data_IF_659752191962
#
_entry.id   IF_659752191962
#
_cell.length_a   1.000
_cell.length_b   1.000
_cell.length_c   1.000
_cell.angle_alpha   90.00
_cell.angle_beta   90.00
_cell.angle_gamma   90.00
#
_symmetry.space_group_name_H-M   'P 1'
#
loop_
_entity.id
_entity.type
_entity.pdbx_description
1 polymer ?
#
# COMPACT_ATOMS: atom_id res chain seq x y z
N UNK A 1 -20.94 16.06 -6.89
CA UNK A 1 -19.82 15.82 -7.95
C UNK A 1 -18.59 14.83 -7.24
N UNK A 2 -19.12 13.48 -7.73
CA UNK A 2 -18.14 12.70 -6.97
C UNK A 2 -16.81 12.52 -7.46
N UNK A 3 -15.48 12.89 -6.67
CA UNK A 3 -14.70 13.55 -7.71
C UNK A 3 -13.80 11.81 -7.57
N UNK A 4 -13.88 10.73 -8.26
CA UNK A 4 -13.36 9.81 -8.27
C UNK A 4 -11.79 9.79 -8.65
N UNK A 5 -11.06 10.46 -7.42
CA UNK A 5 -9.63 10.52 -7.30
C UNK A 5 -9.14 9.00 -7.25
N UNK A 6 -9.07 7.64 -7.96
CA UNK A 6 -8.53 7.14 -7.45
C UNK A 6 -6.83 7.28 -8.75
N UNK A 7 -5.95 7.94 -8.19
CA UNK A 7 -4.66 7.81 -8.97
C UNK A 7 -4.31 6.56 -9.31
N UNK A 8 -3.80 6.74 -10.77
CA UNK A 8 -3.58 5.53 -11.71
C UNK A 8 -3.00 4.78 -11.27
N UNK A 9 -3.37 3.35 -10.68
CA UNK A 9 -2.54 1.97 -10.15
C UNK A 9 -1.45 1.95 -10.69
N UNK A 10 0.22 2.01 -10.29
CA UNK A 10 0.80 1.58 -11.18
C UNK A 10 1.42 0.24 -10.70
N UNK A 11 0.86 -0.92 -11.56
CA UNK A 11 1.57 -2.68 -11.66
C UNK A 11 2.76 -2.70 -11.41
N UNK A 12 3.00 -3.29 -9.98
CA UNK A 12 4.24 -3.49 -9.47
C UNK A 12 4.19 -5.11 -10.33
N UNK A 13 5.06 -5.44 -10.84
CA UNK A 13 5.91 -6.45 -11.23
C UNK A 13 6.79 -7.02 -10.69
N UNK A 14 6.44 -8.07 -10.05
CA UNK A 14 7.89 -9.37 -9.26
C UNK A 14 8.08 -8.94 -7.62
N UNK A 15 6.95 -8.56 -6.34
CA UNK A 15 7.22 -8.20 -5.39
C UNK A 15 7.35 -10.42 -5.26
N UNK A 16 8.23 -10.60 -4.24
CA UNK A 16 8.91 -11.66 -3.49
C UNK A 16 8.48 -11.72 -2.12
N UNK A 17 7.49 -12.84 -2.14
CA UNK A 17 7.37 -12.31 -0.48
C UNK A 17 6.84 -14.17 -0.05
N UNK A 18 7.14 -14.55 1.50
CA UNK A 18 7.39 -15.94 1.53
C UNK A 18 5.76 -16.19 1.38
N UNK A 19 5.25 -17.52 1.28
CA UNK A 19 4.64 -17.98 1.52
C UNK A 19 3.27 -17.96 2.41
N UNK A 20 3.93 -17.32 4.30
CA UNK A 20 2.54 -17.16 5.16
C UNK A 20 1.91 -15.59 4.65
N UNK A 21 2.85 -14.93 4.26
CA UNK A 21 2.37 -13.66 3.58
C UNK A 21 1.15 -13.57 2.48
N UNK A 22 1.36 -14.57 1.69
CA UNK A 22 0.66 -14.95 0.48
C UNK A 22 -0.57 -15.23 1.06
N UNK A 23 -0.42 -16.55 1.88
CA UNK A 23 -1.71 -16.61 2.63
C UNK A 23 -2.34 -15.43 3.37
N UNK A 24 -1.26 -15.08 3.88
CA UNK A 24 -2.34 -14.32 5.44
C UNK A 24 -3.13 -12.75 4.13
N UNK A 25 -2.57 -12.62 2.92
CA UNK A 25 -2.95 -11.59 1.79
C UNK A 25 -4.28 -12.26 1.14
N UNK A 26 -4.19 -13.86 1.05
CA UNK A 26 -5.41 -14.09 0.39
C UNK A 26 -6.75 -14.26 1.76
N UNK A 27 -6.40 -14.44 2.86
CA UNK A 27 -7.18 -14.40 4.02
C UNK A 27 -7.85 -13.27 4.03
N UNK A 28 -7.12 -12.00 4.18
CA UNK A 28 -7.46 -11.06 4.15
C UNK A 28 -8.43 -10.21 3.19
N UNK A 29 -8.21 -10.41 1.88
CA UNK A 29 -9.03 -10.70 0.83
C UNK A 29 -10.23 -11.04 0.82
N UNK A 30 -10.53 -12.11 0.92
CA UNK A 30 -11.45 -12.52 1.75
C UNK A 30 -12.47 -12.43 2.24
N UNK A 31 -12.32 -12.14 4.06
CA UNK A 31 -13.00 -11.02 4.59
C UNK A 31 -12.90 -9.76 4.09
N UNK A 32 -12.48 -9.07 3.55
CA UNK A 32 -12.76 -7.72 3.21
C UNK A 32 -13.40 -7.64 1.54
N UNK A 33 -13.33 -8.55 1.10
CA UNK A 33 -14.42 -8.91 -0.16
C UNK A 33 -13.39 -7.99 -1.19
N UNK A 34 -12.38 -8.13 -1.12
CA UNK A 34 -11.62 -7.44 -1.94
C UNK A 34 -10.03 -7.87 -2.90
N UNK A 35 -9.44 -7.57 -3.32
CA UNK A 35 -8.46 -8.61 -4.06
C UNK A 35 -7.11 -8.26 -3.29
N UNK A 36 -6.18 -9.11 -3.25
CA UNK A 36 -4.92 -9.44 -2.82
C UNK A 36 -4.43 -7.54 -3.04
N UNK A 37 -4.44 -7.13 -4.05
CA UNK A 37 -3.76 -6.07 -4.55
C UNK A 37 -4.36 -4.80 -3.91
N UNK A 38 -5.44 -4.70 -3.50
CA UNK A 38 -6.23 -3.79 -2.10
C UNK A 38 -5.42 -3.71 -1.31
N UNK A 39 -5.13 -5.33 -0.78
CA UNK A 39 -4.49 -5.63 0.86
C UNK A 39 -3.43 -5.05 0.63
N UNK A 40 -2.74 -5.33 -0.04
CA UNK A 40 -1.14 -4.49 -0.23
C UNK A 40 -1.27 -3.16 -0.48
N UNK A 41 -1.86 -2.56 -0.82
CA UNK A 41 -1.91 -1.01 -0.48
C UNK A 41 -2.50 -0.62 0.62
N UNK A 42 -3.30 -1.28 0.89
CA UNK A 42 -3.57 -0.85 2.41
C UNK A 42 -2.91 -0.97 3.32
N UNK A 43 -2.29 -2.06 3.59
CA UNK A 43 -0.69 -2.65 4.41
C UNK A 43 0.13 -1.60 4.17
N UNK A 44 0.31 -1.00 3.03
CA UNK A 44 1.62 -0.08 3.02
C UNK A 44 1.18 1.21 3.48
N UNK A 45 0.21 1.71 3.04
CA UNK A 45 -0.32 3.08 3.43
C UNK A 45 -0.61 3.11 4.76
N UNK A 46 -1.17 1.90 5.39
CA UNK A 46 -1.18 1.58 7.20
C UNK A 46 0.34 1.76 7.11
N UNK A 47 1.23 0.79 7.13
CA UNK A 47 2.64 0.78 7.46
C UNK A 47 3.48 2.51 7.67
N UNK A 48 3.14 3.26 6.71
CA UNK A 48 3.64 4.22 6.13
C UNK A 48 2.95 5.64 7.05
N UNK A 49 1.48 5.45 7.36
CA UNK A 49 0.78 6.09 8.32
C UNK A 49 1.49 5.86 9.82
N UNK A 50 2.02 4.78 10.50
CA UNK A 50 2.05 4.44 11.45
C UNK A 50 3.73 4.32 11.87
N UNK A 51 4.58 4.77 10.44
CA UNK A 51 6.02 5.44 11.03
C UNK A 51 5.78 6.63 10.97
N UNK A 52 5.17 6.98 9.68
CA UNK A 52 5.54 8.92 9.40
C UNK A 52 4.22 9.82 9.69
N UNK A 53 3.14 9.26 10.90
CA UNK A 53 2.21 9.97 11.18
C UNK A 53 1.08 10.00 10.09
N UNK A 54 0.89 11.36 9.63
CA UNK A 54 -0.03 11.97 8.82
C UNK A 54 0.30 13.16 7.87
N UNK A 55 2.20 12.43 8.06
CA UNK A 55 2.87 13.66 6.79
C UNK A 55 2.24 13.09 5.69
N UNK A 56 2.58 13.72 4.14
CA UNK A 56 2.41 13.28 3.23
C UNK A 56 3.74 12.63 2.69
N UNK A 57 3.52 12.07 1.34
CA UNK A 57 4.60 11.11 0.86
C UNK A 57 5.98 12.29 0.58
N UNK A 58 5.42 13.13 -0.14
CA UNK A 58 6.81 13.64 -0.91
C UNK A 58 7.47 14.83 0.43
N UNK A 59 6.60 14.97 1.71
CA UNK A 59 6.95 15.78 2.57
C UNK A 59 8.39 14.80 3.59
N UNK A 60 7.71 13.32 3.16
CA UNK A 60 8.61 11.99 4.16
C UNK A 60 9.99 11.74 3.35
N UNK A 61 9.95 11.90 1.68
CA UNK A 61 10.91 12.26 0.89
C UNK A 61 11.60 13.35 0.87
N UNK A 62 11.38 14.19 1.13
CA UNK A 62 12.30 15.39 1.36
C UNK A 62 13.17 15.58 2.54
N UNK A 63 12.55 15.26 3.80
CA UNK A 63 12.54 15.09 5.22
C UNK A 63 14.14 13.96 5.05
N UNK A 64 13.70 12.71 4.51
CA UNK A 64 14.82 11.78 4.45
C UNK A 64 15.67 11.70 3.46
N UNK A 65 15.54 12.91 2.36
CA UNK A 65 17.04 12.98 1.28
C UNK A 65 16.92 12.14 0.75
N UNK A 66 15.65 11.30 0.36
CA UNK A 66 15.59 9.90 -0.89
C UNK A 66 15.81 10.40 -2.48
N UNK A 67 16.32 10.49 -3.34
CA UNK A 67 15.74 10.39 -4.42
C UNK A 67 15.14 9.14 -4.99
N UNK A 68 13.70 9.10 -5.28
CA UNK A 68 12.54 7.89 -5.89
C UNK A 68 12.64 8.65 -7.11
#
# INVERSE_FOLDING_TARGET
>A
MARRIGEKGVIVRGIATDANTELMAKVLAHVKKSSKAQVYREAVAKLFRDEFGNKSVHQVIKELGVEL
#
